data_IF_327824309953
#
_entry.id   IF_327824309953
#
_cell.length_a   1.000
_cell.length_b   1.000
_cell.length_c   1.000
_cell.angle_alpha   90.00
_cell.angle_beta   90.00
_cell.angle_gamma   90.00
#
_symmetry.space_group_name_H-M   'P 1'
#
loop_
_entity.id
_entity.type
_entity.pdbx_description
1 polymer ?
#
# COMPACT_ATOMS: atom_id res chain seq x y z
N UNK A 1 50.13 5.20 6.57
CA UNK A 1 48.19 4.52 6.70
C UNK A 1 48.11 5.00 5.12
N UNK A 2 47.24 4.31 4.34
CA UNK A 2 46.50 4.41 3.78
C UNK A 2 44.89 5.22 3.62
N UNK A 3 44.93 6.21 3.25
CA UNK A 3 43.46 6.98 3.39
C UNK A 3 42.21 6.44 2.06
N UNK A 4 41.38 5.77 2.44
CA UNK A 4 40.49 5.08 1.48
C UNK A 4 39.43 6.09 1.27
N UNK A 5 38.82 6.78 0.28
CA UNK A 5 38.32 7.70 0.25
C UNK A 5 36.65 7.01 -0.34
N UNK A 6 35.89 6.77 0.54
CA UNK A 6 34.36 6.71 -0.03
C UNK A 6 33.98 7.41 -1.56
N UNK A 7 34.21 7.34 -2.68
CA UNK A 7 33.42 7.49 -4.10
C UNK A 7 32.10 7.71 -4.13
N UNK A 8 30.96 8.53 -3.18
CA UNK A 8 29.67 8.39 -3.41
C UNK A 8 29.87 8.75 -5.16
N UNK A 9 29.18 7.74 -6.18
CA UNK A 9 29.13 8.14 -7.70
C UNK A 9 27.84 9.60 -7.48
N UNK A 10 28.25 10.50 -7.56
CA UNK A 10 27.49 11.76 -8.02
C UNK A 10 26.04 11.19 -9.36
N UNK A 11 24.84 10.55 -8.96
CA UNK A 11 23.99 10.42 -9.46
C UNK A 11 24.09 12.14 -10.39
N UNK A 12 24.39 11.64 -11.79
CA UNK A 12 23.97 12.54 -13.05
C UNK A 12 22.59 13.10 -12.59
N UNK A 13 21.97 13.81 -12.39
CA UNK A 13 20.69 14.28 -12.45
C UNK A 13 20.06 14.15 -14.02
N UNK A 14 19.80 12.32 -14.45
CA UNK A 14 18.99 12.00 -15.80
C UNK A 14 17.75 12.20 -15.63
N UNK A 15 17.31 13.26 -16.17
CA UNK A 15 16.05 13.37 -16.01
C UNK A 15 15.14 12.67 -16.08
N UNK A 16 14.42 12.22 -14.94
CA UNK A 16 13.81 10.62 -15.05
C UNK A 16 13.01 11.17 -16.19
N UNK A 17 12.70 9.88 -17.49
CA UNK A 17 12.01 10.12 -18.70
C UNK A 17 10.51 10.51 -18.51
N UNK A 18 9.85 11.14 -18.72
CA UNK A 18 8.48 11.34 -18.70
C UNK A 18 7.73 10.29 -18.00
N UNK A 19 8.07 9.12 -18.85
CA UNK A 19 7.12 7.93 -18.89
C UNK A 19 7.68 7.22 -16.95
N UNK A 20 8.35 7.13 -16.67
CA UNK A 20 9.17 6.53 -15.79
C UNK A 20 8.31 7.86 -14.27
N UNK A 21 8.24 9.05 -14.82
CA UNK A 21 7.73 9.82 -13.47
C UNK A 21 6.28 9.45 -13.45
N UNK A 22 5.42 9.30 -14.19
CA UNK A 22 3.89 8.32 -14.58
C UNK A 22 3.98 7.51 -13.19
N UNK A 23 4.79 6.35 -13.65
CA UNK A 23 4.92 5.04 -13.13
C UNK A 23 4.98 5.44 -11.74
N UNK A 24 5.93 5.55 -11.16
CA UNK A 24 6.38 6.53 -10.05
C UNK A 24 5.10 7.14 -9.59
N UNK A 25 4.54 8.08 -9.81
CA UNK A 25 3.12 8.54 -9.68
C UNK A 25 1.79 7.43 -8.82
N UNK A 26 2.19 6.91 -10.16
CA UNK A 26 0.72 5.64 -10.40
C UNK A 26 1.00 4.40 -9.48
N UNK A 27 2.45 4.27 -9.00
CA UNK A 27 2.63 3.33 -7.74
C UNK A 27 2.43 3.74 -6.56
N UNK A 28 2.91 4.82 -6.05
CA UNK A 28 2.51 5.48 -5.15
C UNK A 28 0.86 5.89 -4.88
N UNK A 29 0.23 6.35 -5.77
CA UNK A 29 -1.42 6.52 -5.57
C UNK A 29 -2.04 4.81 -5.34
N UNK A 30 -1.60 4.00 -6.38
CA UNK A 30 -2.07 2.53 -5.99
C UNK A 30 -1.66 2.01 -4.63
N UNK A 31 -0.54 2.30 -3.72
CA UNK A 31 0.15 1.72 -2.92
C UNK A 31 -0.96 2.28 -1.19
N UNK A 32 -1.41 3.61 -2.13
CA UNK A 32 -1.90 4.18 -1.04
C UNK A 32 -3.42 3.94 -0.70
N UNK A 33 -3.93 3.86 -2.31
CA UNK A 33 -5.39 3.24 -2.03
C UNK A 33 -5.64 1.87 -1.54
N UNK A 34 -4.76 0.88 -2.04
CA UNK A 34 -4.52 -0.37 -1.35
C UNK A 34 -4.34 -0.40 0.44
N UNK A 35 -3.24 0.09 1.01
CA UNK A 35 -3.56 0.63 2.75
C UNK A 35 -4.66 0.92 2.61
N UNK A 36 -5.08 2.13 2.44
CA UNK A 36 -6.83 2.29 2.75
C UNK A 36 -7.72 1.26 2.67
N UNK A 37 -7.81 0.50 1.54
CA UNK A 37 -8.69 -0.72 1.14
C UNK A 37 -8.66 -1.75 2.70
N UNK A 38 -7.40 -2.15 2.86
CA UNK A 38 -6.82 -3.33 3.48
C UNK A 38 -7.55 -2.68 4.99
N UNK A 39 -6.96 -1.65 5.11
CA UNK A 39 -7.73 -0.79 6.88
C UNK A 39 -9.17 -0.84 7.24
N UNK A 40 -9.89 -0.73 5.56
CA UNK A 40 -11.04 -0.11 6.17
C UNK A 40 -11.87 -2.08 5.60
N UNK A 41 -11.24 -2.86 4.78
CA UNK A 41 -11.45 -4.47 5.11
C UNK A 41 -11.36 -4.96 6.32
N UNK A 42 -10.49 -4.46 7.14
CA UNK A 42 -10.49 -5.18 8.46
C UNK A 42 -11.02 -4.75 9.45
N UNK A 43 -11.44 -3.11 9.31
CA UNK A 43 -12.78 -2.32 10.40
C UNK A 43 -14.23 -2.30 9.89
N UNK A 44 -14.47 -3.25 8.35
CA UNK A 44 -15.92 -3.66 8.26
C UNK A 44 -16.39 -4.60 9.18
N UNK A 45 -17.17 -4.61 9.65
CA UNK A 45 -18.17 -5.34 10.08
C UNK A 45 -19.40 -5.90 9.58
N UNK A 46 -19.68 -7.27 9.22
CA UNK A 46 -20.81 -7.29 8.41
C UNK A 46 -21.67 -8.33 9.66
N UNK A 47 -22.96 -8.11 9.86
CA UNK A 47 -23.43 -8.52 10.75
C UNK A 47 -25.02 -8.91 9.91
N UNK A 48 -25.48 -10.18 10.71
CA UNK A 48 -26.59 -10.53 10.14
C UNK A 48 -27.88 -10.80 11.25
N UNK A 49 -29.18 -10.17 10.96
CA UNK A 49 -29.83 -10.22 11.67
C UNK A 49 -30.68 -11.56 11.38
N UNK A 50 -31.08 -12.47 11.99
CA UNK A 50 -32.27 -13.11 12.12
C UNK A 50 -33.61 -12.87 12.03
N UNK A 51 -34.46 -13.87 11.93
CA UNK A 51 -35.80 -13.53 12.36
C UNK A 51 -36.73 -13.28 13.55
N UNK A 52 -35.43 -13.83 14.64
CA UNK A 52 -35.81 -13.27 15.91
C UNK A 52 -35.21 -12.24 16.46
N UNK A 53 -34.42 -11.22 15.91
CA UNK A 53 -34.02 -10.58 15.90
C UNK A 53 -32.40 -10.51 16.41
N UNK A 54 -32.02 -11.93 16.29
CA UNK A 54 -30.45 -12.22 17.27
C UNK A 54 -29.31 -11.62 16.01
N UNK A 55 -28.24 -10.92 16.19
CA UNK A 55 -27.44 -10.27 15.65
C UNK A 55 -26.40 -11.42 15.59
N UNK A 56 -25.99 -12.11 14.33
CA UNK A 56 -24.48 -12.82 13.92
C UNK A 56 -23.67 -12.15 13.07
N UNK A 57 -22.07 -11.96 13.93
CA UNK A 57 -21.19 -11.44 13.04
C UNK A 57 -20.74 -12.44 12.12
N UNK A 58 -20.50 -12.20 10.77
CA UNK A 58 -19.84 -12.54 9.60
C UNK A 58 -18.68 -12.08 9.74
N UNK A 59 -17.15 -12.95 9.90
CA UNK A 59 -16.15 -12.56 9.40
C UNK A 59 -15.81 -12.66 8.43
N UNK A 60 -15.19 -11.41 7.86
CA UNK A 60 -15.08 -11.27 6.43
C UNK A 60 -13.40 -11.49 6.01
N UNK A 61 -13.05 -12.42 6.84
CA UNK A 61 -11.50 -13.14 6.69
C UNK A 61 -11.48 -13.77 5.99
N UNK A 62 -11.60 -13.58 4.80
CA UNK A 62 -11.60 -14.51 3.35
C UNK A 62 -10.06 -14.77 3.31
N UNK A 63 -9.62 -15.58 3.96
CA UNK A 63 -8.43 -16.18 3.31
C UNK A 63 -7.51 -15.50 2.88
N UNK A 64 -6.13 -14.94 3.14
CA UNK A 64 -4.88 -15.05 2.36
C UNK A 64 -3.90 -15.86 3.22
#
# INVERSE_FOLDING_TARGET
MRRSDIIIPKLEDSSIPSCTRKLVKAYKFERTQQEITEVELNRAKIVMIDENGNMKRIPILAEH
#
